data_IF_047968427654
#
_entry.id   IF_047968427654
#
_cell.length_a   1.000
_cell.length_b   1.000
_cell.length_c   1.000
_cell.angle_alpha   90.00
_cell.angle_beta   90.00
_cell.angle_gamma   90.00
#
_symmetry.space_group_name_H-M   'P 1'
#
loop_
_entity.id
_entity.type
_entity.pdbx_description
1 polymer ?
#
# COMPACT_ATOMS: atom_id res chain seq x y z
N UNK A 1 25.97 -17.19 -22.44
CA UNK A 1 24.43 -16.35 -22.25
C UNK A 1 24.67 -16.17 -20.58
N UNK A 2 24.37 -14.85 -20.37
CA UNK A 2 23.84 -13.89 -19.24
C UNK A 2 22.84 -13.17 -19.16
N UNK A 3 21.15 -14.02 -19.60
CA UNK A 3 20.02 -13.27 -19.46
C UNK A 3 20.31 -12.59 -18.10
N UNK A 4 20.52 -11.39 -18.65
CA UNK A 4 20.47 -10.50 -17.20
C UNK A 4 18.63 -10.27 -17.31
N UNK A 5 18.33 -10.54 -15.96
CA UNK A 5 16.52 -10.64 -15.78
C UNK A 5 16.88 -9.25 -15.37
N UNK A 6 16.82 -8.33 -16.34
CA UNK A 6 16.73 -6.81 -16.18
C UNK A 6 15.09 -6.57 -15.61
N UNK A 7 15.14 -6.50 -14.49
CA UNK A 7 13.77 -6.32 -13.19
C UNK A 7 13.02 -5.39 -14.16
N UNK A 8 11.90 -5.67 -14.80
CA UNK A 8 11.24 -4.89 -15.74
C UNK A 8 10.41 -4.27 -14.94
N UNK A 9 10.43 -2.99 -14.62
CA UNK A 9 10.07 -2.04 -14.18
C UNK A 9 10.23 -1.24 -15.12
N UNK A 10 9.00 -0.72 -15.49
CA UNK A 10 9.32 0.53 -16.46
C UNK A 10 9.50 1.76 -15.39
N UNK A 11 10.17 2.37 -15.52
CA UNK A 11 11.17 3.55 -15.10
C UNK A 11 10.74 4.38 -15.51
N UNK A 12 9.74 4.20 -16.80
CA UNK A 12 9.17 5.51 -17.54
C UNK A 12 7.94 6.14 -17.04
N UNK A 13 7.44 5.43 -15.35
CA UNK A 13 6.14 6.44 -14.90
C UNK A 13 6.68 6.79 -13.88
N UNK A 14 7.99 7.79 -13.79
CA UNK A 14 8.73 8.18 -13.06
C UNK A 14 8.28 9.80 -13.54
N UNK A 15 7.47 9.80 -13.83
CA UNK A 15 6.90 11.57 -14.40
C UNK A 15 5.61 11.89 -13.13
N UNK A 16 6.00 12.44 -12.15
CA UNK A 16 5.40 13.64 -11.35
C UNK A 16 4.31 12.64 -9.99
N UNK A 17 5.45 11.22 -9.48
CA UNK A 17 4.78 11.67 -8.01
C UNK A 17 5.34 12.34 -7.19
N UNK A 18 5.99 13.30 -7.25
CA UNK A 18 5.96 14.47 -6.62
C UNK A 18 5.05 15.09 -6.42
N UNK A 19 3.91 14.82 -7.21
CA UNK A 19 3.28 16.02 -7.47
C UNK A 19 2.07 15.58 -7.02
N UNK A 20 1.76 14.67 -6.62
CA UNK A 20 0.49 13.84 -5.67
C UNK A 20 0.26 14.38 -4.44
N UNK A 21 -0.42 15.22 -3.81
CA UNK A 21 -0.74 15.29 -2.08
C UNK A 21 -1.10 14.01 -1.56
N UNK A 22 -1.29 14.17 -0.40
CA UNK A 22 -1.38 12.89 0.59
C UNK A 22 -2.90 12.09 -0.01
N UNK A 23 -4.12 13.22 -0.39
CA UNK A 23 -5.43 13.23 -0.10
C UNK A 23 -5.42 12.01 -1.70
N UNK A 24 -4.49 12.20 -2.52
CA UNK A 24 -4.74 11.74 -4.73
C UNK A 24 -3.52 9.78 -3.69
N UNK A 25 -2.65 9.78 -2.97
CA UNK A 25 -2.27 9.20 -2.97
C UNK A 25 -3.05 7.75 -2.19
N UNK A 26 -4.02 8.33 -1.19
CA UNK A 26 -5.25 8.09 -0.78
C UNK A 26 -6.40 7.23 -1.83
N UNK A 27 -6.66 8.06 -2.63
CA UNK A 27 -7.54 7.61 -3.52
C UNK A 27 -6.82 6.48 -4.29
N UNK A 28 -5.87 6.73 -5.07
CA UNK A 28 -5.13 5.17 -5.72
C UNK A 28 -5.06 4.38 -5.06
N UNK A 29 -4.84 4.32 -3.21
CA UNK A 29 -4.62 3.12 -3.20
C UNK A 29 -6.60 2.75 -2.94
N UNK A 30 -7.42 3.54 -2.85
CA UNK A 30 -8.75 2.85 -3.06
C UNK A 30 -9.28 2.22 -3.85
N UNK A 31 -8.65 3.18 -5.39
CA UNK A 31 -8.81 2.60 -6.15
C UNK A 31 -8.48 0.96 -6.65
N UNK A 32 -7.59 0.70 -6.24
CA UNK A 32 -6.35 -0.80 -6.34
C UNK A 32 -7.25 -1.25 -5.46
N UNK A 33 -7.57 -1.07 -4.73
CA UNK A 33 -8.50 -2.29 -3.50
C UNK A 33 -9.80 -2.24 -4.52
N UNK A 34 -10.60 -1.14 -4.83
CA UNK A 34 -11.88 -1.08 -5.09
C UNK A 34 -11.65 -2.60 -6.78
N UNK A 35 -10.59 -2.28 -7.17
CA UNK A 35 -10.26 -3.20 -8.55
C UNK A 35 -9.87 -4.62 -7.64
N UNK A 36 -9.90 -4.94 -6.79
CA UNK A 36 -9.56 -6.45 -6.04
C UNK A 36 -10.48 -7.29 -6.07
N UNK A 37 -11.64 -6.95 -6.14
CA UNK A 37 -12.50 -7.63 -6.28
C UNK A 37 -12.87 -8.50 -4.83
N UNK A 38 -12.13 -8.39 -3.62
CA UNK A 38 -12.63 -8.43 -2.19
C UNK A 38 -13.66 -7.73 -1.29
N UNK A 39 -13.99 -8.40 -0.13
CA UNK A 39 -14.65 -6.65 0.43
C UNK A 39 -14.18 -5.93 0.26
N UNK A 40 -15.02 -5.20 0.64
CA UNK A 40 -14.52 -3.48 0.11
C UNK A 40 -13.73 -2.85 1.04
N UNK A 41 -12.82 -3.09 1.65
CA UNK A 41 -11.93 -2.07 2.15
C UNK A 41 -11.65 -0.71 1.36
N UNK A 42 -11.65 0.01 2.33
CA UNK A 42 -11.46 1.66 2.37
C UNK A 42 -10.30 2.15 3.49
N UNK A 43 -9.01 2.47 2.61
CA UNK A 43 -7.90 3.45 3.80
C UNK A 43 -7.73 5.00 3.62
N UNK A 44 -7.84 5.56 4.74
CA UNK A 44 -7.75 7.05 5.01
C UNK A 44 -6.18 7.09 5.60
N UNK A 45 -5.64 8.45 5.74
CA UNK A 45 -4.90 9.37 6.47
C UNK A 45 -5.51 9.39 7.34
N UNK A 46 -5.62 9.84 8.32
CA UNK A 46 -6.06 10.70 9.64
C UNK A 46 -4.76 11.69 9.69
N UNK A 47 -5.12 12.99 10.54
CA UNK A 47 -4.01 14.06 10.70
C UNK A 47 -2.48 13.47 11.11
N UNK A 48 -2.78 12.50 12.36
CA UNK A 48 -1.45 12.35 12.98
C UNK A 48 -0.58 11.16 12.23
N UNK A 49 -0.37 11.07 10.71
CA UNK A 49 0.43 10.24 9.94
C UNK A 49 -0.24 8.87 10.50
N UNK A 50 -1.60 8.41 10.82
CA UNK A 50 -1.81 7.27 10.85
C UNK A 50 -2.74 6.80 9.32
N UNK A 51 -2.58 5.88 8.91
CA UNK A 51 -2.61 4.60 8.06
C UNK A 51 -4.39 4.26 8.98
N UNK A 52 -5.70 4.35 8.53
CA UNK A 52 -6.76 4.10 8.89
C UNK A 52 -7.54 3.10 8.15
N UNK A 53 -8.23 2.11 8.66
CA UNK A 53 -9.19 1.29 7.65
C UNK A 53 -10.28 0.60 8.05
N UNK A 54 -11.43 0.51 7.35
CA UNK A 54 -12.45 -0.09 7.27
C UNK A 54 -12.89 -1.57 7.29
N UNK A 55 -13.95 -2.12 7.98
CA UNK A 55 -13.43 -3.77 7.87
C UNK A 55 -12.96 -4.61 9.20
N UNK A 56 -12.19 -3.90 10.02
CA UNK A 56 -11.74 -4.19 11.36
C UNK A 56 -12.69 -3.91 12.39
N UNK A 57 -13.19 -4.81 13.34
CA UNK A 57 -13.79 -4.91 14.40
C UNK A 57 -13.73 -3.57 15.36
N UNK A 58 -12.53 -2.58 15.06
CA UNK A 58 -12.50 -1.63 15.88
C UNK A 58 -11.74 -0.67 14.58
N UNK A 59 -11.75 0.59 14.38
CA UNK A 59 -11.03 1.30 13.73
C UNK A 59 -9.48 1.16 13.61
N UNK A 60 -8.63 0.22 13.21
CA UNK A 60 -7.60 -0.58 13.31
C UNK A 60 -6.77 0.71 12.20
N UNK A 61 -6.12 1.19 13.02
CA UNK A 61 -5.06 2.12 12.58
C UNK A 61 -3.67 2.01 13.17
N UNK A 62 -2.78 2.06 12.09
CA UNK A 62 -1.15 2.39 12.27
C UNK A 62 -0.61 3.73 11.94
N UNK A 63 0.52 3.70 12.61
CA UNK A 63 1.48 4.79 12.51
C UNK A 63 2.19 4.50 11.53
N UNK A 64 2.06 5.83 10.05
CA UNK A 64 2.65 5.47 8.71
C UNK A 64 4.20 4.82 8.49
N UNK A 65 4.64 5.06 9.55
CA UNK A 65 6.29 5.48 9.51
C UNK A 65 6.87 4.19 10.10
N UNK A 66 5.89 3.14 10.52
CA UNK A 66 6.42 2.02 11.33
C UNK A 66 5.89 0.55 10.41
N UNK A 67 5.40 0.97 9.37
CA UNK A 67 3.95 0.01 8.60
C UNK A 67 5.17 -0.70 7.84
N UNK A 68 5.16 -1.91 7.78
CA UNK A 68 5.68 -2.95 6.47
C UNK A 68 4.80 -3.58 6.18
N UNK A 69 5.01 -3.87 4.45
CA UNK A 69 4.25 -4.45 3.81
C UNK A 69 4.74 -5.54 2.91
N UNK A 70 3.58 -6.97 2.87
CA UNK A 70 4.42 -7.88 1.96
C UNK A 70 3.33 -8.27 1.55
N UNK A 71 3.59 -9.36 0.44
CA UNK A 71 2.79 -9.94 -0.54
C UNK A 71 2.85 -10.91 -0.77
N UNK A 72 1.47 -11.47 -0.70
CA UNK A 72 1.08 -13.03 -0.95
C UNK A 72 -0.09 -12.71 -1.95
N UNK A 73 -0.21 -14.16 -2.24
CA UNK A 73 -1.51 -14.85 -2.59
C UNK A 73 -2.25 -15.65 -2.06
N UNK A 74 -3.62 -15.57 -2.47
CA UNK A 74 -4.97 -15.98 -1.58
C UNK A 74 -4.74 -17.92 -2.15
N UNK A 75 -4.24 -19.12 -1.56
CA UNK A 75 -4.18 -20.11 -1.82
C UNK A 75 -5.77 -20.67 -2.45
N UNK A 76 -6.56 -20.04 -2.00
CA UNK A 76 -8.38 -20.51 -2.51
C UNK A 76 -8.88 -19.88 -3.16
N UNK A 77 -8.23 -18.53 -3.51
CA UNK A 77 -9.36 -17.95 -4.98
C UNK A 77 -8.16 -17.02 -5.66
N UNK A 78 -6.57 -17.75 -5.64
CA UNK A 78 -5.78 -16.70 -6.26
C UNK A 78 -5.75 -15.68 -6.49
N UNK A 79 -6.03 -14.82 -5.31
CA UNK A 79 -5.97 -13.68 -5.26
C UNK A 79 -4.90 -12.62 -4.79
N UNK A 80 -4.28 -11.59 -5.18
CA UNK A 80 -3.03 -11.23 -4.57
C UNK A 80 -3.49 -10.52 -3.07
N UNK A 81 -2.99 -10.28 -2.15
CA UNK A 81 -2.52 -10.28 -0.81
C UNK A 81 -1.44 -8.83 -0.48
N UNK A 82 -2.16 -7.97 -0.04
CA UNK A 82 -1.52 -6.71 0.15
C UNK A 82 -1.35 -7.25 1.87
N UNK A 83 0.01 -7.79 2.19
CA UNK A 83 -0.09 -7.80 3.83
C UNK A 83 0.73 -6.76 4.69
N UNK A 84 -0.24 -6.29 5.64
CA UNK A 84 0.20 -4.70 6.34
C UNK A 84 0.27 -4.95 7.77
N UNK A 85 1.78 -5.17 8.42
CA UNK A 85 2.05 -5.11 9.74
C UNK A 85 2.56 -4.16 9.99
N UNK A 86 2.12 -3.60 11.47
CA UNK A 86 2.62 -2.53 12.56
C UNK A 86 4.54 -2.22 11.90
N UNK A 87 5.34 -3.67 12.14
CA UNK A 87 6.51 -3.87 11.56
C UNK A 87 7.14 -4.68 11.03
N UNK A 88 7.82 -4.61 10.45
CA UNK A 88 8.64 -5.55 9.78
C UNK A 88 9.23 -6.78 10.80
N UNK A 89 8.11 -8.03 10.49
CA UNK A 89 8.60 -9.07 11.22
C UNK A 89 7.63 -9.40 12.14
N UNK A 90 6.80 -8.40 12.30
CA UNK A 90 5.61 -8.78 13.33
C UNK A 90 4.27 -9.42 12.65
N UNK A 91 3.46 -9.92 12.62
CA UNK A 91 2.35 -10.37 12.19
C UNK A 91 1.58 -9.65 11.42
N UNK A 92 0.69 -9.42 10.44
CA UNK A 92 -0.04 -9.14 9.50
C UNK A 92 -1.37 -8.34 10.43
N UNK A 93 -1.62 -7.04 10.59
CA UNK A 93 -2.56 -6.32 11.29
C UNK A 93 -3.68 -6.43 10.61
N UNK A 94 -3.60 -6.40 9.08
CA UNK A 94 -4.63 -6.82 8.29
C UNK A 94 -4.32 -7.42 6.27
N UNK A 95 -5.00 -7.86 6.08
CA UNK A 95 -4.63 -8.06 4.12
C UNK A 95 -6.10 -7.30 3.60
N UNK A 96 -4.86 -7.07 2.30
CA UNK A 96 -5.84 -6.35 1.56
C UNK A 96 -5.95 -7.48 0.07
N UNK A 97 -6.85 -7.62 -0.72
CA UNK A 97 -7.18 -8.28 -1.89
C UNK A 97 -6.66 -6.99 -3.12
N UNK A 98 -6.20 -7.45 -4.01
CA UNK A 98 -6.25 -6.44 -5.03
C UNK A 98 -5.87 -6.94 -6.43
N UNK A 99 -6.15 -6.68 -7.17
CA UNK A 99 -6.24 -7.49 -8.62
C UNK A 99 -5.06 -8.84 -8.79
N UNK A 100 -3.63 -8.06 -9.04
CA UNK A 100 -2.83 -8.69 -9.67
C UNK A 100 -1.27 -8.15 -8.94
N UNK A 101 -0.49 -8.38 -9.41
CA UNK A 101 1.13 -8.23 -8.83
C UNK A 101 1.16 -6.62 -8.90
N UNK A 102 0.58 -6.13 -10.04
CA UNK A 102 0.98 -4.56 -10.44
C UNK A 102 0.15 -3.80 -9.49
N UNK A 103 -0.95 -4.05 -9.43
CA UNK A 103 -1.49 -3.31 -8.37
C UNK A 103 -1.13 -4.21 -7.05
N UNK A 104 -0.68 -4.94 -6.48
CA UNK A 104 0.43 -5.04 -4.80
C UNK A 104 1.18 -4.18 -4.81
N UNK A 105 1.84 -3.88 -6.41
CA UNK A 105 3.20 -3.38 -6.18
C UNK A 105 2.88 -1.47 -6.04
N UNK A 106 1.82 -1.09 -6.69
CA UNK A 106 1.33 0.62 -6.90
C UNK A 106 0.74 0.22 -6.27
N UNK A 107 0.08 -0.24 -4.69
CA UNK A 107 -0.51 -0.07 -3.68
C UNK A 107 1.03 0.29 -2.42
N UNK A 108 2.02 -0.47 -2.70
CA UNK A 108 2.96 -0.63 -1.95
C UNK A 108 3.82 1.07 -1.75
N UNK A 109 3.96 1.30 -3.61
CA UNK A 109 4.61 3.09 -3.66
C UNK A 109 3.59 3.81 -2.97
N UNK A 110 2.86 4.12 -3.25
CA UNK A 110 1.78 4.92 -2.79
C UNK A 110 1.62 4.83 -1.10
N UNK A 111 1.83 3.93 -0.95
CA UNK A 111 2.03 3.87 0.43
C UNK A 111 3.17 4.16 0.86
N UNK A 112 4.37 3.87 0.82
CA UNK A 112 5.81 4.60 0.84
C UNK A 112 5.76 5.85 0.44
N UNK A 113 5.04 6.58 -0.58
CA UNK A 113 5.00 7.73 -0.47
C UNK A 113 4.49 8.62 0.55
N UNK A 114 2.69 8.09 1.01
CA UNK A 114 2.50 8.75 2.30
C UNK A 114 3.12 8.59 3.60
N UNK A 115 4.24 7.59 3.53
CA UNK A 115 5.35 7.61 4.80
C UNK A 115 5.80 8.94 4.98
N UNK A 116 6.58 9.00 3.33
CA UNK A 116 7.90 9.98 3.30
C UNK A 116 7.22 11.50 3.56
N UNK A 117 5.89 11.82 3.18
CA UNK A 117 5.02 12.96 3.43
C UNK A 117 4.86 13.09 4.72
N UNK A 118 4.51 12.20 5.65
CA UNK A 118 4.33 11.93 6.57
C UNK A 118 5.58 12.31 7.54
N UNK A 119 7.04 11.56 7.00
CA UNK A 119 8.23 12.44 7.73
C UNK A 119 8.33 13.23 7.10
N UNK A 120 8.57 14.09 6.29
CA UNK A 120 8.49 15.60 5.93
C UNK A 120 7.51 16.59 6.58
N UNK A 121 6.42 15.44 7.43
CA UNK A 121 5.42 17.46 7.86
C UNK A 121 6.23 16.74 9.44
N UNK A 122 6.96 15.60 9.89
CA UNK A 122 7.46 15.64 11.09
C UNK A 122 8.39 16.01 11.69
N UNK A 123 9.03 16.47 10.61
CA UNK A 123 10.61 16.98 10.66
C UNK A 123 10.70 18.87 9.92
N UNK A 124 9.00 19.44 9.64
CA UNK A 124 8.67 21.00 9.74
C UNK A 124 8.52 21.66 10.56
#
# INVERSE_FOLDING_TARGET
MTAGCMDGYPTEDVMALDAMGPAEHVRALNRRLGEGGGAPSRVAVGADCRLQWEGAAQPASLALQQISVRFDTDPDTGRYLVLVAEQAGQPPRTSFEVRDWVAAVAFRSHLQQLQRLCMAEADA
#
